data_IF_811022302585
#
_entry.id   IF_811022302585
#
_cell.length_a   1.000
_cell.length_b   1.000
_cell.length_c   1.000
_cell.angle_alpha   90.00
_cell.angle_beta   90.00
_cell.angle_gamma   90.00
#
_symmetry.space_group_name_H-M   'P 1'
#
loop_
_entity.id
_entity.type
_entity.pdbx_description
1 polymer ?
#
# COMPACT_ATOMS: atom_id res chain seq x y z
N UNK A 1 24.00 22.67 17.56
CA UNK A 1 23.92 21.28 17.73
C UNK A 1 22.30 21.33 17.93
N UNK A 2 21.40 21.11 17.37
CA UNK A 2 19.91 21.31 17.31
C UNK A 2 19.99 19.93 18.12
N UNK A 3 19.52 19.36 18.89
CA UNK A 3 18.53 17.72 18.83
C UNK A 3 17.61 17.52 17.33
N UNK A 4 18.52 16.66 16.84
CA UNK A 4 17.26 16.16 15.38
C UNK A 4 16.27 15.34 16.37
N UNK A 5 15.59 15.75 15.78
CA UNK A 5 14.33 14.95 16.07
C UNK A 5 14.26 13.65 15.94
N UNK A 6 14.49 12.55 16.54
CA UNK A 6 15.22 11.05 15.17
C UNK A 6 13.14 10.45 14.45
N UNK A 7 13.07 11.55 13.59
CA UNK A 7 12.07 11.32 13.11
C UNK A 7 11.70 9.65 12.42
N UNK A 8 10.63 9.37 12.73
CA UNK A 8 10.09 8.36 12.33
C UNK A 8 10.64 7.55 11.13
N UNK A 9 11.48 7.84 10.37
CA UNK A 9 11.50 7.50 8.98
C UNK A 9 10.84 5.63 8.47
N UNK A 10 10.28 5.82 7.85
CA UNK A 10 9.51 4.50 7.10
C UNK A 10 10.68 3.73 6.75
N UNK A 11 11.58 4.00 5.91
CA UNK A 11 12.63 3.00 5.81
C UNK A 11 14.28 3.70 6.23
N UNK A 12 15.27 3.36 5.93
CA UNK A 12 16.57 4.00 6.17
C UNK A 12 16.20 5.59 5.38
N UNK A 13 17.09 6.54 5.62
CA UNK A 13 16.84 8.07 5.46
C UNK A 13 17.33 8.56 3.74
N UNK A 14 18.27 7.43 4.03
CA UNK A 14 18.91 7.68 1.87
C UNK A 14 18.25 6.87 1.13
N UNK A 15 17.33 5.93 1.78
CA UNK A 15 16.81 5.02 0.63
C UNK A 15 15.27 5.96 0.45
N UNK A 16 14.96 6.80 1.26
CA UNK A 16 13.84 7.36 1.62
C UNK A 16 14.35 8.90 0.31
N UNK A 17 15.45 8.86 0.34
CA UNK A 17 16.25 10.35 -0.24
C UNK A 17 16.31 10.13 -1.82
N UNK A 18 16.72 8.58 -1.82
CA UNK A 18 16.65 7.98 -2.94
C UNK A 18 15.33 7.72 -3.77
N UNK A 19 14.47 7.76 -2.99
CA UNK A 19 13.28 7.69 -3.75
C UNK A 19 12.73 8.44 -3.97
N UNK A 20 12.47 9.30 -3.41
CA UNK A 20 12.27 10.75 -3.49
C UNK A 20 13.02 11.67 -4.85
N UNK A 21 14.03 11.23 -4.79
CA UNK A 21 15.01 11.94 -5.80
C UNK A 21 14.13 11.16 -6.79
N UNK A 22 14.13 10.05 -7.01
CA UNK A 22 14.07 8.85 -9.11
C UNK A 22 12.28 9.97 -8.65
N UNK A 23 11.60 9.51 -7.79
CA UNK A 23 10.08 10.67 -8.54
C UNK A 23 10.41 11.89 -9.10
N UNK A 24 10.89 13.00 -8.02
CA UNK A 24 10.86 14.19 -8.84
C UNK A 24 11.78 14.69 -9.59
N UNK A 25 12.76 13.94 -10.06
CA UNK A 25 13.90 14.15 -11.02
C UNK A 25 13.19 14.51 -12.46
N UNK A 26 12.50 13.51 -12.61
CA UNK A 26 11.30 13.15 -14.01
C UNK A 26 10.42 14.30 -13.79
N UNK A 27 9.89 14.90 -12.68
CA UNK A 27 8.66 15.56 -12.49
C UNK A 27 9.38 17.04 -12.94
N UNK A 28 10.10 17.38 -12.37
CA UNK A 28 11.06 18.49 -12.65
C UNK A 28 10.99 18.57 -14.51
N UNK A 29 11.37 17.07 -14.73
CA UNK A 29 11.54 17.34 -16.56
C UNK A 29 10.56 17.71 -17.60
N UNK A 30 9.27 17.80 -16.64
CA UNK A 30 7.89 17.34 -16.94
C UNK A 30 7.15 16.13 -17.27
N UNK A 31 8.00 15.05 -16.68
CA UNK A 31 7.58 14.03 -16.82
C UNK A 31 6.96 13.12 -16.08
N UNK A 32 5.97 11.80 -16.46
CA UNK A 32 5.16 11.50 -15.67
C UNK A 32 5.73 9.88 -15.02
N UNK A 33 5.66 9.42 -13.59
CA UNK A 33 6.68 8.40 -13.20
C UNK A 33 6.21 7.31 -12.99
N UNK A 34 6.22 6.22 -13.02
CA UNK A 34 5.38 4.41 -13.27
C UNK A 34 6.35 4.26 -11.57
N UNK A 35 5.81 4.01 -10.17
CA UNK A 35 6.60 3.43 -9.36
C UNK A 35 6.65 1.95 -8.88
N UNK A 36 7.09 0.78 -9.41
CA UNK A 36 6.86 -0.71 -9.09
C UNK A 36 7.09 -0.83 -7.98
N UNK A 37 6.39 -1.19 -7.31
CA UNK A 37 6.69 -1.92 -5.65
C UNK A 37 6.29 -3.32 -5.74
N UNK A 38 6.80 -3.76 -4.83
CA UNK A 38 6.77 -5.67 -4.57
C UNK A 38 5.49 -5.30 -3.51
N UNK A 39 4.88 -6.39 -3.80
CA UNK A 39 3.71 -6.57 -3.14
C UNK A 39 4.06 -6.51 -1.36
N UNK A 40 2.92 -5.54 -0.32
CA UNK A 40 3.16 -5.71 1.26
C UNK A 40 4.35 -5.18 1.36
N UNK A 41 5.09 -4.35 0.79
CA UNK A 41 6.56 -3.74 1.29
C UNK A 41 6.42 -2.10 1.22
N UNK A 42 5.20 -2.13 1.93
CA UNK A 42 4.82 -0.47 2.62
C UNK A 42 5.26 0.89 1.72
N UNK A 43 4.42 0.36 -0.14
CA UNK A 43 3.86 1.21 -0.76
C UNK A 43 3.33 2.56 -0.16
N UNK A 44 2.28 2.48 0.86
CA UNK A 44 1.60 3.22 1.16
C UNK A 44 1.67 4.00 2.38
N UNK A 45 3.12 3.49 3.29
CA UNK A 45 3.72 3.99 4.02
C UNK A 45 4.55 4.95 3.87
N UNK A 46 5.49 4.47 2.98
CA UNK A 46 6.29 4.75 2.22
C UNK A 46 5.97 6.78 1.74
N UNK A 47 4.72 6.25 0.38
CA UNK A 47 4.36 7.29 0.00
C UNK A 47 4.03 8.20 0.83
N UNK A 48 3.20 8.32 1.69
CA UNK A 48 2.18 9.21 2.35
C UNK A 48 3.57 9.88 2.98
N UNK A 49 4.67 9.06 3.68
CA UNK A 49 5.67 9.83 4.22
C UNK A 49 6.30 10.96 3.32
N UNK A 50 6.46 10.75 2.26
CA UNK A 50 7.38 11.64 1.38
C UNK A 50 6.26 12.45 0.97
N UNK A 51 4.83 12.55 0.91
CA UNK A 51 4.09 13.37 0.21
C UNK A 51 3.64 14.14 1.44
N UNK A 52 3.95 14.07 2.51
CA UNK A 52 3.42 14.64 4.16
C UNK A 52 5.03 15.70 4.40
N UNK A 53 6.01 15.29 4.16
CA UNK A 53 7.23 15.34 4.68
C UNK A 53 8.41 15.63 3.95
N UNK A 54 7.82 16.36 2.42
CA UNK A 54 9.13 16.53 1.62
C UNK A 54 9.65 18.44 2.19
N UNK A 55 8.96 18.96 3.24
CA UNK A 55 9.97 19.72 3.60
C UNK A 55 11.43 19.11 4.20
N UNK A 56 11.33 17.73 5.01
CA UNK A 56 12.45 17.34 5.60
C UNK A 56 13.21 16.20 4.41
N UNK A 57 13.06 16.92 3.27
CA UNK A 57 13.36 16.35 1.78
C UNK A 57 13.94 17.10 1.26
N UNK A 58 14.52 18.39 1.35
CA UNK A 58 14.94 19.54 1.08
C UNK A 58 15.91 19.38 0.38
N UNK A 59 17.26 18.63 0.60
CA UNK A 59 17.56 18.07 -0.04
C UNK A 59 17.83 17.43 -1.66
N UNK A 60 16.45 16.54 -1.71
CA UNK A 60 15.92 16.26 -2.77
C UNK A 60 15.11 16.81 -3.38
N UNK A 61 14.44 17.64 -2.69
CA UNK A 61 13.50 19.04 -3.82
C UNK A 61 13.74 20.05 -2.79
N UNK A 62 14.86 20.80 -3.31
CA UNK A 62 14.46 22.47 -2.90
C UNK A 62 13.52 22.96 -2.88
N UNK A 63 12.79 23.01 -4.41
CA UNK A 63 11.57 23.55 -5.22
C UNK A 63 10.20 22.66 -4.36
N UNK A 64 10.34 21.97 -3.00
CA UNK A 64 9.05 21.55 -2.71
C UNK A 64 7.65 22.37 -2.04
N UNK A 65 7.63 23.57 -1.96
CA UNK A 65 6.60 24.59 -1.89
C UNK A 65 6.12 24.50 -3.04
N UNK A 66 6.58 24.37 -4.22
CA UNK A 66 6.18 24.16 -5.28
C UNK A 66 4.61 23.17 -5.70
N UNK A 67 5.36 22.13 -5.17
CA UNK A 67 3.97 20.97 -5.56
C UNK A 67 2.99 21.13 -4.26
N UNK A 68 1.35 20.51 -4.99
CA UNK A 68 0.90 20.13 -4.20
C UNK A 68 0.74 18.61 -4.40
N UNK A 69 1.38 17.80 -3.77
CA UNK A 69 1.00 16.49 -3.42
C UNK A 69 0.01 15.94 -3.13
N UNK A 70 -1.12 14.81 -3.51
CA UNK A 70 -2.57 14.59 -3.48
C UNK A 70 -2.27 12.87 -3.85
N UNK A 71 -2.54 11.98 -2.48
CA UNK A 71 -2.09 10.90 -1.94
C UNK A 71 -3.80 10.28 -2.48
N UNK A 72 -3.75 9.25 -4.04
CA UNK A 72 -5.03 8.92 -4.21
C UNK A 72 -4.85 7.02 -3.61
N UNK A 73 -5.77 6.78 -3.15
CA UNK A 73 -5.56 5.25 -2.64
C UNK A 73 -7.15 4.70 -2.91
N UNK A 74 -7.24 3.80 -3.90
CA UNK A 74 -8.70 3.57 -4.38
C UNK A 74 -9.31 2.46 -3.24
N UNK A 75 -8.54 2.18 -2.20
CA UNK A 75 -8.98 1.74 -1.20
C UNK A 75 -10.22 2.89 -0.13
N UNK A 76 -9.72 3.74 -0.50
CA UNK A 76 -11.26 5.05 0.21
C UNK A 76 -11.99 5.29 -0.80
N UNK A 77 -12.22 4.33 -2.05
CA UNK A 77 -13.59 4.11 -2.82
C UNK A 77 -14.93 3.94 -2.03
N UNK A 78 -15.65 4.73 -1.86
CA UNK A 78 -17.39 4.37 -1.75
C UNK A 78 -17.99 3.59 -2.69
N UNK A 79 -17.42 3.65 -4.14
CA UNK A 79 -18.13 3.15 -5.16
C UNK A 79 -17.58 2.65 -5.91
N UNK A 80 -17.42 1.65 -6.84
CA UNK A 80 -16.44 1.18 -7.89
C UNK A 80 -16.99 1.18 -8.77
N UNK A 81 -16.77 2.51 -10.00
CA UNK A 81 -17.34 3.38 -10.89
C UNK A 81 -15.97 4.25 -11.01
N UNK A 82 -16.40 4.81 -12.28
CA UNK A 82 -15.61 5.90 -13.09
C UNK A 82 -15.66 7.20 -12.35
N UNK A 83 -17.26 7.37 -11.67
CA UNK A 83 -17.40 8.47 -11.42
C UNK A 83 -17.34 8.63 -9.76
N UNK A 84 -17.14 7.24 -9.10
CA UNK A 84 -16.67 7.11 -7.59
C UNK A 84 -14.98 7.12 -7.65
N UNK A 85 -14.39 7.32 -8.52
CA UNK A 85 -12.78 7.18 -8.45
C UNK A 85 -12.72 8.87 -8.69
N UNK A 86 -13.46 9.76 -9.68
CA UNK A 86 -13.05 10.76 -10.16
C UNK A 86 -13.76 11.88 -8.99
N UNK A 87 -14.46 11.15 -7.69
CA UNK A 87 -14.87 11.72 -6.82
C UNK A 87 -14.14 11.55 -5.76
N UNK A 88 -13.46 10.53 -5.54
CA UNK A 88 -11.84 10.01 -4.80
C UNK A 88 -10.91 11.27 -4.93
N UNK A 89 -10.88 11.31 -6.60
CA UNK A 89 -9.49 12.25 -6.69
C UNK A 89 -9.72 13.50 -6.19
N UNK A 90 -11.06 14.18 -6.45
CA UNK A 90 -11.63 15.63 -6.52
C UNK A 90 -11.28 15.82 -4.75
N UNK A 91 -12.17 14.92 -4.17
CA UNK A 91 -11.95 14.90 -2.52
C UNK A 91 -10.68 15.16 -2.02
N UNK A 92 -9.63 14.30 -2.81
CA UNK A 92 -8.26 14.15 -2.20
C UNK A 92 -7.29 15.36 -2.43
N UNK A 93 -7.92 15.67 -3.69
CA UNK A 93 -7.25 17.36 -3.76
C UNK A 93 -7.39 18.31 -3.02
N UNK A 94 -8.99 18.63 -2.53
CA UNK A 94 -9.59 19.25 -2.16
C UNK A 94 -8.58 19.25 -0.31
N UNK A 95 -8.86 17.72 0.28
CA UNK A 95 -8.04 17.61 1.35
C UNK A 95 -6.88 17.99 1.53
N UNK A 96 -5.57 17.95 0.54
CA UNK A 96 -4.56 18.60 -0.03
C UNK A 96 -4.11 19.90 0.01
N UNK A 97 -5.46 20.45 -0.73
CA UNK A 97 -5.34 22.37 -0.53
C UNK A 97 -5.76 22.52 0.93
N UNK A 98 -7.19 22.15 1.57
CA UNK A 98 -7.20 22.36 3.04
C UNK A 98 -5.73 22.00 4.12
N UNK A 99 -4.91 21.18 3.81
CA UNK A 99 -3.85 20.21 4.52
C UNK A 99 -2.41 21.62 4.41
N UNK A 100 -2.45 22.09 3.52
CA UNK A 100 -1.43 23.10 2.63
C UNK A 100 -1.97 24.58 3.26
N UNK A 101 -3.29 24.81 3.56
CA UNK A 101 -3.58 26.04 3.94
C UNK A 101 -3.77 26.85 2.31
N UNK A 102 -4.31 25.92 1.54
CA UNK A 102 -4.86 26.55 -0.09
C UNK A 102 -5.92 26.86 0.17
N UNK A 103 -6.48 28.40 -0.05
CA UNK A 103 -7.95 28.65 -0.38
C UNK A 103 -8.67 28.54 -1.62
N UNK A 104 -8.89 27.88 -1.75
CA UNK A 104 -10.05 27.64 -2.72
C UNK A 104 -11.14 28.47 -3.26
N UNK A 105 -11.76 28.89 -4.41
CA UNK A 105 -12.77 29.58 -4.38
C UNK A 105 -14.07 28.93 -4.66
N UNK A 106 -14.91 29.02 -4.16
CA UNK A 106 -16.07 28.30 -4.31
C UNK A 106 -16.31 27.50 -5.86
N UNK A 107 -15.96 26.85 -6.15
CA UNK A 107 -15.86 25.70 -7.76
C UNK A 107 -17.45 25.37 -7.53
N UNK A 108 -18.12 26.54 -8.44
CA UNK A 108 -19.31 26.11 -9.00
C UNK A 108 -20.26 25.92 -8.29
N UNK A 109 -20.40 25.56 -6.99
CA UNK A 109 -21.63 25.50 -5.96
C UNK A 109 -21.60 23.61 -6.03
N UNK A 110 -21.10 23.30 -6.89
CA UNK A 110 -21.19 21.45 -6.90
C UNK A 110 -20.08 20.63 -5.95
N UNK A 111 -20.54 20.11 -5.50
CA UNK A 111 -19.20 19.40 -4.83
C UNK A 111 -19.37 18.05 -4.97
N UNK A 112 -18.11 17.53 -4.96
CA UNK A 112 -17.64 15.98 -5.10
C UNK A 112 -18.24 14.80 -3.63
N UNK A 113 -19.10 15.43 -3.10
CA UNK A 113 -20.22 14.40 -2.01
C UNK A 113 -21.02 14.77 -2.84
N UNK A 114 -21.81 14.87 -3.99
CA UNK A 114 -22.91 15.07 -4.37
C UNK A 114 -22.84 14.00 -5.35
N UNK A 115 -23.38 12.46 -4.93
CA UNK A 115 -23.44 11.42 -5.54
C UNK A 115 -24.20 11.55 -7.15
N UNK A 116 -25.10 12.15 -6.93
CA UNK A 116 -25.74 12.52 -8.86
C UNK A 116 -25.49 13.10 -9.77
N UNK A 117 -24.17 13.52 -9.17
CA UNK A 117 -23.53 13.89 -10.66
C UNK A 117 -23.02 12.80 -11.30
N UNK A 118 -23.01 13.39 -12.98
CA UNK A 118 -22.49 12.50 -14.08
C UNK A 118 -21.17 12.69 -14.19
N UNK A 119 -20.45 11.33 -14.56
CA UNK A 119 -18.78 12.01 -15.07
C UNK A 119 -18.65 12.70 -15.62
N UNK A 120 -19.20 12.98 -16.76
CA UNK A 120 -18.75 14.27 -17.45
C UNK A 120 -18.93 15.56 -16.56
N UNK A 121 -19.92 15.90 -15.42
CA UNK A 121 -20.02 17.08 -14.39
C UNK A 121 -18.94 16.98 -14.15
N UNK A 122 -18.08 15.39 -13.08
CA UNK A 122 -17.22 15.39 -12.02
C UNK A 122 -15.89 15.96 -12.70
N UNK A 123 -15.83 15.65 -14.18
CA UNK A 123 -14.98 15.53 -14.76
C UNK A 123 -14.71 17.06 -15.01
N UNK A 124 -15.38 17.53 -15.13
CA UNK A 124 -15.49 18.96 -15.54
C UNK A 124 -14.79 19.67 -14.13
N UNK A 125 -15.68 19.53 -12.91
CA UNK A 125 -15.37 19.96 -11.40
C UNK A 125 -13.90 19.47 -11.15
N UNK A 126 -13.32 18.50 -11.63
CA UNK A 126 -11.85 17.99 -11.22
C UNK A 126 -10.85 18.84 -12.40
N UNK A 127 -11.75 19.07 -13.63
CA UNK A 127 -10.41 20.45 -14.00
C UNK A 127 -10.58 21.45 -14.02
N UNK A 128 -11.76 22.28 -13.55
CA UNK A 128 -11.96 23.40 -12.70
C UNK A 128 -10.71 23.58 -11.62
N UNK A 129 -10.90 22.39 -10.51
CA UNK A 129 -10.09 22.23 -8.99
C UNK A 129 -8.89 22.19 -9.53
N UNK A 130 -8.39 21.64 -10.54
CA UNK A 130 -7.27 21.41 -11.04
C UNK A 130 -6.30 23.36 -11.41
N UNK A 131 -7.19 23.98 -12.80
CA UNK A 131 -7.09 24.91 -12.86
C UNK A 131 -6.92 25.96 -11.91
N UNK A 132 -7.35 26.08 -10.48
CA UNK A 132 -7.59 26.91 -9.88
C UNK A 132 -6.29 27.26 -9.13
N UNK A 133 -5.78 25.53 -8.83
CA UNK A 133 -4.89 25.72 -7.92
C UNK A 133 -3.35 26.17 -9.01
N UNK A 134 -3.31 25.59 -10.07
CA UNK A 134 -2.17 25.73 -11.36
C UNK A 134 -2.12 27.55 -11.65
N UNK A 135 -2.91 28.49 -11.11
CA UNK A 135 -3.01 29.76 -11.29
C UNK A 135 -2.56 30.34 -10.12
N UNK A 136 -2.22 29.38 -8.93
CA UNK A 136 -1.34 30.05 -7.84
C UNK A 136 0.22 29.48 -7.89
N UNK A 137 0.30 29.14 -9.22
CA UNK A 137 1.99 28.92 -9.48
C UNK A 137 2.09 27.56 -8.67
N UNK A 138 1.38 26.53 -8.27
CA UNK A 138 1.52 25.23 -7.63
C UNK A 138 1.56 24.60 -8.47
N UNK A 139 1.88 23.19 -8.77
CA UNK A 139 2.54 21.85 -9.69
C UNK A 139 1.43 21.09 -8.60
N UNK A 140 0.31 20.21 -9.59
CA UNK A 140 -0.12 19.52 -8.43
C UNK A 140 0.48 17.59 -9.48
N UNK A 141 1.09 17.13 -8.24
CA UNK A 141 1.04 16.05 -8.44
C UNK A 141 0.09 14.71 -7.68
N UNK A 142 0.01 13.68 -8.68
CA UNK A 142 -1.68 12.82 -8.30
C UNK A 142 -0.77 11.44 -8.10
N UNK A 143 -0.49 10.94 -7.16
CA UNK A 143 0.15 9.46 -6.66
C UNK A 143 -1.20 8.94 -6.69
N UNK A 144 -1.52 8.16 -8.19
CA UNK A 144 -2.45 6.99 -8.35
C UNK A 144 -2.01 6.04 -7.51
N UNK A 145 -2.34 5.31 -6.75
CA UNK A 145 -2.45 3.91 -5.99
C UNK A 145 -3.30 2.98 -7.19
N UNK A 146 -2.33 1.68 -6.89
CA UNK A 146 -3.23 0.61 -7.61
C UNK A 146 -4.45 0.77 -8.42
N UNK A 147 -4.08 1.42 -9.84
CA UNK A 147 -4.82 1.92 -11.00
C UNK A 147 -4.94 0.36 -11.55
N UNK A 148 -4.02 -0.59 -11.49
CA UNK A 148 -3.05 -1.75 -12.22
C UNK A 148 -4.59 -2.48 -11.32
N UNK A 149 -5.42 -2.74 -10.38
CA UNK A 149 -6.45 -3.42 -9.97
C UNK A 149 -7.47 -2.68 -9.84
N UNK A 150 -7.69 -1.86 -10.85
CA UNK A 150 -9.11 -1.22 -10.90
C UNK A 150 -9.99 -2.04 -12.21
N UNK A 151 -10.20 -2.97 -11.69
CA UNK A 151 -11.44 -3.44 -13.12
C UNK A 151 -12.63 -2.39 -13.96
N UNK A 152 -12.68 -1.37 -13.49
CA UNK A 152 -13.79 -0.54 -13.60
C UNK A 152 -12.90 0.55 -14.91
N UNK A 153 -11.64 0.20 -14.71
CA UNK A 153 -11.29 2.03 -15.30
C UNK A 153 -11.11 1.28 -17.02
N UNK A 154 -11.53 2.01 -18.02
CA UNK A 154 -11.99 2.05 -19.45
C UNK A 154 -10.55 2.90 -20.48
N UNK A 155 -10.73 2.58 -21.28
CA UNK A 155 -9.72 3.60 -22.02
C UNK A 155 -10.37 4.84 -22.43
N UNK A 156 -11.91 5.42 -22.06
CA UNK A 156 -12.66 6.58 -21.67
C UNK A 156 -11.74 7.44 -20.88
N UNK A 157 -11.46 6.86 -19.69
CA UNK A 157 -11.40 7.33 -18.47
C UNK A 157 -9.31 8.00 -18.90
N UNK A 158 -8.68 6.66 -19.24
CA UNK A 158 -7.43 6.77 -19.85
C UNK A 158 -7.35 8.38 -20.61
N UNK A 159 -7.79 8.36 -21.30
CA UNK A 159 -7.82 9.45 -22.31
C UNK A 159 -8.27 10.63 -21.87
N UNK A 160 -9.33 10.53 -20.82
CA UNK A 160 -9.86 11.98 -20.00
C UNK A 160 -8.59 12.37 -19.01
N UNK A 161 -8.23 11.43 -18.50
CA UNK A 161 -6.53 11.24 -17.73
C UNK A 161 -5.63 12.29 -18.67
N UNK A 162 -5.45 11.91 -19.89
CA UNK A 162 -4.32 12.13 -20.42
C UNK A 162 -4.81 13.45 -20.74
N UNK A 163 -6.33 13.75 -21.53
CA UNK A 163 -6.52 15.36 -21.74
C UNK A 163 -6.28 15.99 -20.57
N UNK A 164 -6.60 15.44 -19.32
CA UNK A 164 -5.91 16.63 -17.98
C UNK A 164 -4.70 16.98 -18.11
N UNK A 165 -3.82 15.99 -18.24
CA UNK A 165 -2.36 16.35 -18.13
C UNK A 165 -1.66 17.39 -19.20
N UNK A 166 -2.47 16.92 -20.34
CA UNK A 166 -2.25 17.94 -21.89
C UNK A 166 -2.62 19.21 -21.37
N UNK A 167 -3.81 19.45 -20.75
CA UNK A 167 -4.32 21.00 -20.61
C UNK A 167 -3.62 21.59 -19.70
N UNK A 168 -3.59 20.52 -18.51
CA UNK A 168 -2.19 21.50 -17.56
C UNK A 168 -0.74 21.07 -17.93
N UNK A 169 -0.15 21.28 -18.59
CA UNK A 169 1.06 20.69 -19.75
C UNK A 169 2.02 21.93 -18.43
N UNK A 170 3.28 20.72 -17.95
CA UNK A 170 4.16 21.39 -17.12
C UNK A 170 3.69 21.95 -15.71
N UNK A 171 2.06 21.54 -15.30
CA UNK A 171 1.36 22.15 -14.15
C UNK A 171 0.74 20.96 -13.39
N UNK A 172 0.64 19.23 -13.91
CA UNK A 172 0.52 18.17 -13.70
C UNK A 172 1.21 17.30 -13.94
N UNK A 173 0.94 16.38 -12.88
CA UNK A 173 1.72 15.13 -13.38
C UNK A 173 1.23 13.90 -12.61
N UNK A 174 1.76 12.65 -13.21
CA UNK A 174 1.11 11.47 -12.43
C UNK A 174 2.26 10.61 -11.96
N UNK A 175 1.89 10.03 -10.45
CA UNK A 175 2.80 9.56 -9.93
C UNK A 175 1.96 8.15 -10.23
N UNK A 176 1.89 6.92 -11.09
CA UNK A 176 1.29 5.59 -10.91
C UNK A 176 1.89 4.51 -9.88
N UNK A 177 1.67 4.25 -9.08
CA UNK A 177 1.91 3.11 -7.74
C UNK A 177 1.25 1.80 -8.14
N UNK A 178 2.37 0.84 -8.78
CA UNK A 178 1.85 -0.36 -9.19
C UNK A 178 2.37 -1.65 -9.17
N UNK A 179 1.64 -2.60 -8.75
CA UNK A 179 2.11 -3.91 -8.41
C UNK A 179 2.32 -4.88 -9.38
N UNK A 180 1.52 -4.97 -10.38
CA UNK A 180 0.88 -5.58 -11.59
C UNK A 180 2.40 -5.65 -12.51
N UNK A 181 2.92 -6.66 -12.42
CA UNK A 181 4.11 -5.80 -13.88
C UNK A 181 3.45 -6.63 -14.97
N UNK A 182 2.50 -7.64 -15.66
CA UNK A 182 1.40 -7.70 -16.39
C UNK A 182 1.64 -6.12 -17.56
N UNK A 183 0.91 -5.06 -16.40
CA UNK A 183 0.85 -4.01 -17.09
C UNK A 183 2.37 -2.61 -17.84
N UNK A 184 3.79 -3.31 -17.47
CA UNK A 184 4.62 -3.19 -18.03
C UNK A 184 4.90 -3.66 -19.18
N UNK A 185 4.16 -4.27 -20.34
CA UNK A 185 4.33 -5.19 -21.24
C UNK A 185 2.89 -5.41 -21.96
N UNK A 186 2.12 -5.26 -21.20
CA UNK A 186 0.40 -4.90 -22.12
C UNK A 186 0.04 -3.57 -21.15
N UNK A 187 -0.50 -2.81 -22.47
CA UNK A 187 -1.73 -1.91 -22.08
C UNK A 187 -2.52 -2.09 -21.09
N UNK A 188 -3.09 -3.42 -21.63
CA UNK A 188 -4.79 -3.70 -21.26
C UNK A 188 -5.75 -2.59 -21.30
N UNK A 189 -6.19 -2.46 -20.64
CA UNK A 189 -7.65 -0.97 -20.54
C UNK A 189 -6.72 0.42 -20.41
N UNK A 190 -5.70 0.88 -20.46
CA UNK A 190 -4.80 1.90 -20.30
C UNK A 190 -4.93 2.60 -22.12
N UNK A 191 -5.54 3.94 -22.31
CA UNK A 191 -5.62 4.27 -23.44
C UNK A 191 -3.82 4.85 -23.70
N UNK A 192 -3.50 4.66 -25.11
CA UNK A 192 -2.28 4.72 -25.59
C UNK A 192 -1.71 5.77 -25.43
N UNK A 193 -1.78 6.68 -25.37
CA UNK A 193 -1.12 7.79 -25.10
C UNK A 193 -0.79 8.16 -23.33
N UNK A 194 -1.83 7.62 -22.30
CA UNK A 194 -1.56 7.40 -20.73
C UNK A 194 -0.56 6.64 -20.91
N UNK A 195 -0.51 5.55 -21.65
CA UNK A 195 0.44 4.07 -21.68
C UNK A 195 1.69 4.79 -21.87
N UNK A 196 2.18 5.27 -23.02
CA UNK A 196 3.66 6.25 -23.32
C UNK A 196 3.78 7.10 -22.18
N UNK A 197 2.95 7.69 -21.33
CA UNK A 197 3.17 8.79 -20.36
C UNK A 197 3.63 7.35 -19.14
N UNK A 198 2.61 6.51 -18.95
CA UNK A 198 2.83 5.51 -17.83
C UNK A 198 4.68 4.70 -17.90
N UNK A 199 5.44 4.60 -19.24
CA UNK A 199 6.54 3.65 -19.26
C UNK A 199 7.32 5.12 -19.42
N UNK A 200 7.46 6.28 -19.59
CA UNK A 200 8.38 7.19 -19.52
C UNK A 200 9.31 7.47 -18.48
N UNK A 201 8.96 6.80 -16.99
CA UNK A 201 9.77 7.20 -15.93
C UNK A 201 9.22 5.76 -15.50
N UNK A 202 10.43 4.19 -15.44
CA UNK A 202 9.74 3.26 -14.35
C UNK A 202 11.13 3.69 -13.42
N UNK A 203 10.72 3.65 -11.92
CA UNK A 203 10.90 3.26 -10.87
C UNK A 203 11.07 1.74 -10.13
N UNK A 204 11.16 1.42 -10.13
CA UNK A 204 11.65 0.10 -9.22
C UNK A 204 11.80 0.05 -7.52
N UNK A 205 10.78 -0.27 -6.68
CA UNK A 205 11.09 -0.23 -5.20
C UNK A 205 11.81 -1.34 -4.40
N UNK A 206 12.67 -2.16 -4.56
CA UNK A 206 13.41 -2.75 -4.24
C UNK A 206 13.26 -3.52 -2.82
N UNK A 207 13.11 -4.73 -3.08
CA UNK A 207 13.47 -5.56 -1.55
C UNK A 207 14.94 -6.00 -1.44
N UNK A 208 15.08 -5.12 -0.38
CA UNK A 208 16.67 -4.85 0.06
C UNK A 208 17.23 -5.11 1.63
N UNK A 209 18.24 -6.36 1.81
CA UNK A 209 18.52 -6.87 3.21
C UNK A 209 19.36 -5.39 3.90
N UNK A 210 20.11 -4.50 3.16
CA UNK A 210 20.60 -3.03 3.86
C UNK A 210 19.14 -2.68 4.98
N UNK A 211 18.09 -2.68 4.92
CA UNK A 211 17.33 -2.40 5.75
C UNK A 211 16.72 -3.15 6.67
N UNK A 212 17.03 -4.17 6.58
CA UNK A 212 16.76 -5.67 7.52
C UNK A 212 17.15 -5.04 8.87
N UNK A 213 18.04 -4.44 9.42
CA UNK A 213 18.49 -4.18 10.78
C UNK A 213 17.82 -3.24 11.39
N UNK A 214 17.51 -1.86 10.12
CA UNK A 214 16.87 -1.05 10.52
C UNK A 214 15.15 -1.15 10.91
N UNK A 215 14.67 -1.94 10.03
CA UNK A 215 13.27 -2.43 10.04
C UNK A 215 13.42 -3.53 11.62
N UNK A 216 13.76 -4.42 11.85
CA UNK A 216 14.02 -5.42 13.21
C UNK A 216 14.04 -4.48 14.08
N UNK A 217 15.11 -3.53 14.75
CA UNK A 217 15.37 -2.69 15.27
C UNK A 217 13.20 -1.52 15.61
N UNK A 218 13.23 -0.94 14.69
CA UNK A 218 12.28 -0.51 14.64
C UNK A 218 10.74 -1.43 14.98
N UNK A 219 10.58 -2.98 14.47
CA UNK A 219 10.00 -3.57 14.89
C UNK A 219 9.87 -4.06 16.52
N UNK A 220 11.47 -4.51 16.97
CA UNK A 220 11.90 -4.21 18.58
C UNK A 220 10.98 -3.69 19.20
N UNK A 221 11.56 -2.48 18.88
CA UNK A 221 10.89 -1.30 19.77
C UNK A 221 9.33 -1.15 20.05
N UNK A 222 8.83 -1.45 18.67
CA UNK A 222 7.23 -1.77 18.85
C UNK A 222 6.57 -2.58 19.82
N UNK A 223 7.26 -3.55 20.02
CA UNK A 223 7.03 -5.36 20.28
C UNK A 223 7.45 -5.17 21.69
N UNK A 224 8.21 -3.97 22.18
CA UNK A 224 8.94 -3.85 23.63
C UNK A 224 9.51 -5.01 23.60
N UNK A 225 10.67 -5.40 22.90
CA UNK A 225 11.93 -6.19 23.06
C UNK A 225 13.31 -6.05 22.32
N UNK A 226 13.88 -6.80 22.39
CA UNK A 226 15.75 -6.69 22.17
C UNK A 226 15.85 -7.85 21.42
N UNK A 227 16.28 -8.17 19.90
CA UNK A 227 17.14 -9.37 19.63
C UNK A 227 18.56 -9.05 19.96
N UNK A 228 18.88 -10.60 20.00
CA UNK A 228 20.10 -10.85 19.79
C UNK A 228 21.01 -10.72 18.58
N UNK A 229 22.04 -11.00 17.88
CA UNK A 229 22.71 -10.70 16.98
C UNK A 229 22.53 -12.13 15.83
N UNK A 230 22.18 -13.27 16.71
CA UNK A 230 22.00 -14.73 15.96
C UNK A 230 20.56 -14.55 15.88
N UNK A 231 19.32 -13.83 16.72
CA UNK A 231 18.00 -13.85 16.15
C UNK A 231 17.75 -12.89 15.31
N UNK A 232 19.11 -11.73 14.91
CA UNK A 232 18.76 -10.84 14.03
C UNK A 232 19.35 -11.55 12.67
N UNK A 233 20.50 -12.20 12.71
CA UNK A 233 20.76 -13.50 11.53
C UNK A 233 19.59 -14.49 11.02
N UNK A 234 19.19 -15.12 11.77
CA UNK A 234 17.64 -15.54 11.83
C UNK A 234 16.50 -15.19 10.89
N UNK A 235 16.59 -13.77 11.61
CA UNK A 235 15.43 -13.06 10.68
C UNK A 235 15.58 -12.79 9.15
N UNK A 236 16.39 -12.33 9.18
CA UNK A 236 16.95 -11.81 7.93
C UNK A 236 17.55 -12.98 7.34
N UNK A 237 17.50 -14.31 7.45
CA UNK A 237 17.79 -15.16 6.67
C UNK A 237 16.56 -15.79 6.37
N UNK A 238 15.74 -15.09 6.87
CA UNK A 238 14.05 -15.52 6.34
C UNK A 238 13.08 -14.69 5.84
N UNK A 239 13.48 -13.64 5.74
CA UNK A 239 12.78 -12.13 5.11
C UNK A 239 13.76 -11.36 4.27
N UNK A 240 15.12 -11.34 4.32
CA UNK A 240 15.63 -10.34 3.07
C UNK A 240 15.33 -9.61 3.01
N UNK A 241 15.07 -8.58 4.02
CA UNK A 241 14.84 -7.28 3.86
C UNK A 241 13.11 -7.03 3.58
N UNK A 242 12.55 -7.88 3.69
CA UNK A 242 11.53 -7.50 2.95
C UNK A 242 10.31 -7.38 4.15
N UNK A 243 9.56 -5.82 4.15
CA UNK A 243 8.90 -5.03 5.43
C UNK A 243 8.48 -6.09 6.00
N UNK A 244 6.64 -6.84 5.58
CA UNK A 244 6.17 -7.49 5.57
C UNK A 244 6.59 -8.86 6.35
N UNK A 245 7.19 -9.26 5.79
CA UNK A 245 8.25 -11.06 6.43
C UNK A 245 8.35 -10.78 7.74
N UNK A 246 9.45 -9.54 7.85
CA UNK A 246 9.85 -9.09 9.17
C UNK A 246 9.31 -8.76 10.44
N UNK A 247 8.15 -8.10 9.83
CA UNK A 247 7.29 -7.52 10.53
C UNK A 247 6.72 -9.11 11.44
N UNK A 248 6.25 -9.78 10.35
CA UNK A 248 5.90 -11.26 11.23
C UNK A 248 7.25 -12.36 11.55
N UNK A 249 7.89 -12.42 11.49
CA UNK A 249 8.62 -12.90 12.17
C UNK A 249 9.25 -12.54 13.33
N UNK A 250 9.41 -10.81 13.66
CA UNK A 250 9.38 -10.40 14.51
C UNK A 250 8.72 -10.70 15.70
N UNK A 251 7.34 -11.02 15.59
CA UNK A 251 6.43 -11.25 16.07
C UNK A 251 6.61 -12.32 16.54
N UNK A 252 6.51 -13.50 15.92
CA UNK A 252 6.77 -14.96 15.86
C UNK A 252 7.63 -15.33 16.95
N UNK A 253 8.97 -14.60 16.97
CA UNK A 253 10.15 -14.90 17.29
C UNK A 253 10.05 -14.96 19.04
N UNK A 254 9.19 -13.29 18.95
CA UNK A 254 9.01 -12.89 20.43
C UNK A 254 8.56 -14.11 21.33
N UNK A 255 6.96 -14.67 20.64
CA UNK A 255 5.74 -15.60 21.17
C UNK A 255 6.91 -16.73 21.26
N UNK A 256 7.80 -17.24 20.46
CA UNK A 256 8.26 -18.61 20.97
C UNK A 256 9.20 -18.16 22.16
N UNK A 257 10.01 -17.54 22.19
CA UNK A 257 10.81 -16.76 23.21
C UNK A 257 9.93 -16.99 24.43
N UNK A 258 8.65 -16.68 24.37
CA UNK A 258 7.58 -16.07 25.64
C UNK A 258 7.52 -17.52 26.22
N UNK A 259 7.04 -18.52 25.35
CA UNK A 259 6.79 -19.70 26.11
C UNK A 259 7.53 -20.96 26.27
N UNK A 260 8.62 -20.62 25.92
CA UNK A 260 10.37 -21.41 26.34
C UNK A 260 10.34 -22.50 25.67
N UNK A 261 9.79 -22.54 24.15
CA UNK A 261 9.12 -23.54 23.36
C UNK A 261 11.20 -24.02 22.53
N UNK A 262 11.60 -24.97 22.59
CA UNK A 262 12.67 -25.27 21.66
C UNK A 262 11.76 -25.78 20.06
N UNK A 263 10.75 -24.44 19.19
CA UNK A 263 10.40 -25.00 18.28
C UNK A 263 11.38 -24.75 17.17
N UNK A 264 11.46 -25.22 15.90
CA UNK A 264 12.41 -24.96 14.79
C UNK A 264 11.54 -23.64 13.80
N UNK A 265 12.15 -22.53 14.44
CA UNK A 265 11.76 -21.47 13.96
C UNK A 265 11.61 -21.65 12.78
N UNK A 266 12.53 -21.77 12.04
CA UNK A 266 12.81 -21.91 10.52
C UNK A 266 11.54 -22.73 10.05
N UNK A 267 10.95 -23.97 10.54
CA UNK A 267 9.66 -24.72 10.21
C UNK A 267 8.19 -23.90 10.80
N UNK A 268 8.48 -23.00 11.50
CA UNK A 268 7.85 -21.90 12.32
C UNK A 268 7.11 -21.06 11.16
N UNK A 269 7.65 -20.66 10.57
CA UNK A 269 7.85 -19.34 9.58
C UNK A 269 8.04 -20.52 8.47
N UNK A 270 7.92 -21.24 7.83
CA UNK A 270 7.48 -22.06 6.84
C UNK A 270 6.51 -22.47 6.58
N UNK A 271 6.01 -22.74 7.58
CA UNK A 271 4.31 -23.40 7.95
C UNK A 271 4.01 -22.24 8.43
N UNK A 272 4.18 -21.04 8.68
CA UNK A 272 2.80 -19.88 8.36
C UNK A 272 1.81 -19.75 7.86
N UNK A 273 1.09 -19.63 7.41
CA UNK A 273 0.09 -19.45 6.74
C UNK A 273 -0.59 -17.98 6.42
N UNK A 274 0.13 -17.45 7.61
CA UNK A 274 0.09 -15.74 6.52
C UNK A 274 1.26 -15.05 5.69
N UNK A 275 2.42 -15.90 5.86
CA UNK A 275 3.65 -15.42 5.25
C UNK A 275 3.76 -16.14 4.17
N UNK A 276 3.08 -17.56 3.97
CA UNK A 276 2.76 -18.21 2.68
C UNK A 276 1.62 -17.22 1.41
N UNK A 277 0.97 -17.18 2.52
CA UNK A 277 -0.15 -16.08 1.41
C UNK A 277 0.28 -14.58 0.94
N UNK A 278 1.14 -14.16 1.64
CA UNK A 278 1.93 -12.93 1.31
C UNK A 278 3.55 -13.54 0.25
N UNK A 279 3.77 -13.95 0.25
CA UNK A 279 4.84 -15.03 -0.60
C UNK A 279 3.68 -15.00 -2.24
N UNK A 280 2.21 -16.04 -1.79
CA UNK A 280 1.75 -16.05 -3.07
C UNK A 280 1.36 -14.59 -3.39
N UNK A 281 1.11 -13.71 -2.88
CA UNK A 281 0.82 -12.65 -3.86
C UNK A 281 1.70 -11.82 -4.07
N UNK A 282 2.85 -11.65 -4.10
CA UNK A 282 4.51 -11.27 -4.72
C UNK A 282 4.38 -12.37 -5.71
N UNK A 283 4.27 -13.64 -6.16
CA UNK A 283 4.23 -14.42 -7.02
C UNK A 283 2.77 -13.93 -8.13
N UNK A 284 1.82 -13.89 -7.59
CA UNK A 284 0.31 -13.57 -8.26
C UNK A 284 0.30 -12.53 -9.23
N UNK A 285 1.52 -11.38 -9.24
CA UNK A 285 1.21 -10.14 -9.70
C UNK A 285 2.76 -10.40 -11.00
N UNK A 286 3.12 -11.59 -10.95
CA UNK A 286 4.40 -11.88 -11.73
C UNK A 286 3.53 -12.07 -13.35
N UNK A 287 4.86 -11.76 -14.55
CA UNK A 287 4.45 -11.77 -15.87
C UNK A 287 4.67 -13.50 -15.58
N UNK A 288 4.06 -14.02 -17.04
CA UNK A 288 4.23 -15.57 -17.34
C UNK A 288 5.49 -15.49 -17.18
N UNK A 289 6.46 -15.05 -18.03
CA UNK A 289 8.09 -14.56 -18.45
C UNK A 289 8.63 -14.72 -17.27
N UNK A 290 8.34 -13.80 -16.37
CA UNK A 290 8.99 -14.21 -14.91
C UNK A 290 8.46 -14.67 -13.69
N UNK A 291 7.21 -15.69 -13.85
CA UNK A 291 6.97 -16.96 -13.55
C UNK A 291 8.08 -17.99 -13.61
N UNK A 292 8.76 -17.98 -15.45
CA UNK A 292 9.32 -18.96 -15.51
C UNK A 292 11.01 -18.80 -15.00
N UNK A 293 11.19 -17.63 -15.34
CA UNK A 293 12.58 -17.66 -14.79
C UNK A 293 12.86 -17.61 -13.35
N UNK A 294 11.62 -17.28 -12.32
CA UNK A 294 11.68 -17.92 -11.06
C UNK A 294 11.64 -19.04 -10.38
N UNK A 295 10.88 -19.67 -11.53
CA UNK A 295 11.12 -21.25 -11.59
C UNK A 295 12.87 -21.86 -12.00
N UNK A 296 13.08 -21.35 -12.66
CA UNK A 296 14.43 -22.00 -12.99
C UNK A 296 15.38 -21.32 -12.22
N UNK A 297 15.54 -20.26 -11.83
CA UNK A 297 16.37 -19.86 -10.46
C UNK A 297 16.22 -20.61 -9.18
N UNK A 298 14.97 -21.64 -9.22
CA UNK A 298 15.04 -22.11 -7.61
C UNK A 298 15.17 -23.30 -7.81
N UNK A 299 14.64 -24.00 -9.04
CA UNK A 299 15.20 -25.74 -9.46
C UNK A 299 16.63 -25.73 -9.92
N UNK A 300 17.52 -24.77 -10.07
CA UNK A 300 18.96 -25.18 -11.09
C UNK A 300 19.47 -23.84 -10.57
N UNK A 301 20.94 -24.18 -10.90
CA UNK A 301 22.28 -23.06 -10.77
C UNK A 301 22.44 -22.54 -12.01
N UNK A 302 21.70 -20.72 -12.12
CA UNK A 302 21.47 -20.62 -13.18
C UNK A 302 22.40 -19.26 -13.04
N UNK A 303 23.05 -19.14 -13.76
CA UNK A 303 24.82 -17.85 -13.83
C UNK A 303 24.21 -16.83 -14.32
N UNK A 304 23.36 -16.50 -15.20
CA UNK A 304 23.34 -15.65 -16.46
C UNK A 304 21.97 -15.75 -16.41
N UNK A 305 20.96 -14.25 -16.46
CA UNK A 305 19.54 -13.96 -16.56
C UNK A 305 19.36 -13.13 -17.78
N UNK A 306 18.73 -13.53 -19.23
CA UNK A 306 18.31 -12.64 -19.87
C UNK A 306 17.06 -12.08 -19.81
N UNK A 307 16.61 -11.26 -20.67
CA UNK A 307 15.17 -10.54 -21.12
C UNK A 307 15.02 -9.42 -20.10
N UNK A 308 13.79 -8.44 -20.61
CA UNK A 308 13.73 -7.18 -19.53
C UNK A 308 12.72 -8.22 -17.72
N UNK A 309 12.20 -9.04 -18.48
CA UNK A 309 11.33 -9.75 -16.95
C UNK A 309 12.65 -9.90 -16.02
N UNK A 310 13.58 -10.31 -16.68
CA UNK A 310 14.31 -10.74 -15.27
C UNK A 310 15.59 -9.75 -14.99
N UNK A 311 15.62 -8.71 -15.54
CA UNK A 311 16.39 -7.07 -15.27
C UNK A 311 15.24 -6.43 -14.10
N UNK A 312 13.94 -6.65 -14.34
CA UNK A 312 12.97 -6.15 -13.20
C UNK A 312 13.32 -7.06 -12.30
N UNK A 313 12.62 -8.44 -12.43
CA UNK A 313 12.71 -9.09 -10.82
C UNK A 313 14.26 -9.09 -10.27
N UNK A 314 15.41 -8.59 -10.93
CA UNK A 314 16.56 -8.56 -10.67
C UNK A 314 16.15 -6.84 -9.62
N UNK A 315 15.95 -5.75 -10.14
CA UNK A 315 15.31 -4.34 -9.84
C UNK A 315 14.69 -4.30 -8.73
N UNK A 316 13.40 -5.37 -8.43
CA UNK A 316 12.97 -5.36 -7.61
C UNK A 316 13.66 -5.99 -6.21
N UNK A 317 14.53 -6.37 -6.41
CA UNK A 317 15.09 -7.66 -5.23
C UNK A 317 14.73 -8.79 -5.04
N UNK A 318 13.96 -9.15 -5.94
CA UNK A 318 12.83 -10.75 -6.23
C UNK A 318 13.77 -11.95 -6.19
N UNK A 319 15.12 -11.46 -7.22
CA UNK A 319 15.93 -12.39 -7.44
C UNK A 319 17.04 -11.80 -6.80
N UNK A 320 18.33 -12.62 -6.54
CA UNK A 320 19.36 -11.96 -6.29
C UNK A 320 20.62 -12.75 -7.00
N UNK A 321 21.74 -11.99 -7.12
CA UNK A 321 22.94 -12.42 -7.29
C UNK A 321 23.82 -12.89 -5.77
N UNK A 322 24.16 -14.06 -5.91
CA UNK A 322 24.75 -15.00 -5.21
C UNK A 322 26.60 -14.54 -5.02
N UNK A 323 27.36 -14.63 -4.06
CA UNK A 323 28.67 -14.90 -4.29
C UNK A 323 29.44 -15.87 -5.61
N UNK A 324 28.93 -16.69 -5.58
CA UNK A 324 29.25 -17.33 -6.49
C UNK A 324 28.85 -17.52 -8.10
N UNK A 325 28.15 -16.37 -8.24
CA UNK A 325 27.80 -15.72 -9.39
C UNK A 325 26.38 -16.61 -9.72
N UNK A 326 25.67 -17.28 -9.02
CA UNK A 326 24.68 -17.74 -9.50
C UNK A 326 22.92 -17.08 -8.82
N UNK A 327 21.85 -16.99 -9.62
CA UNK A 327 21.05 -16.12 -9.01
C UNK A 327 20.43 -17.29 -8.18
N UNK A 328 19.47 -16.88 -6.66
CA UNK A 328 18.21 -17.61 -6.42
C UNK A 328 17.19 -16.75 -6.00
N UNK A 329 16.18 -17.29 -5.54
CA UNK A 329 14.95 -16.14 -4.85
C UNK A 329 15.68 -15.67 -3.61
N UNK A 330 14.97 -14.47 -3.72
CA UNK A 330 15.11 -13.13 -2.50
C UNK A 330 15.30 -14.39 -1.06
N UNK A 331 14.50 -15.12 -0.46
CA UNK A 331 14.25 -15.56 0.43
C UNK A 331 13.72 -17.12 0.53
N UNK A 332 14.27 -18.00 1.33
CA UNK A 332 13.79 -19.59 1.49
C UNK A 332 11.99 -19.47 1.54
N UNK A 333 11.34 -18.73 2.55
CA UNK A 333 9.91 -18.74 2.24
C UNK A 333 9.59 -18.54 0.80
N UNK A 334 10.19 -17.49 0.18
CA UNK A 334 9.60 -17.14 -1.32
C UNK A 334 10.13 -18.52 -2.35
N UNK A 335 11.43 -18.90 -2.23
CA UNK A 335 11.65 -19.95 -3.07
C UNK A 335 10.63 -21.64 -2.52
N UNK A 336 10.47 -21.37 -1.66
CA UNK A 336 9.21 -23.03 -0.97
C UNK A 336 8.26 -22.55 -1.97
N UNK A 337 7.64 -21.44 -1.88
CA UNK A 337 6.22 -20.81 -2.26
C UNK A 337 6.39 -21.08 -3.92
N UNK A 338 7.05 -20.59 -4.35
CA UNK A 338 7.66 -21.33 -5.66
C UNK A 338 7.79 -22.17 -6.22
N UNK A 339 8.14 -23.24 -5.45
CA UNK A 339 8.53 -25.08 -5.93
C UNK A 339 6.89 -25.91 -5.82
N UNK A 340 6.19 -25.44 -4.66
CA UNK A 340 5.00 -25.89 -4.29
C UNK A 340 4.02 -25.02 -5.67
N UNK A 341 3.71 -24.25 -6.11
CA UNK A 341 3.23 -23.80 -7.39
C UNK A 341 3.36 -24.88 -8.58
N UNK A 342 4.15 -25.38 -8.61
CA UNK A 342 4.51 -25.87 -9.05
C UNK A 342 4.20 -27.75 -9.32
N UNK A 343 3.42 -27.85 -8.09
CA UNK A 343 2.72 -29.07 -8.01
C UNK A 343 1.22 -29.34 -8.18
N UNK A 344 0.55 -29.73 -8.53
CA UNK A 344 -0.88 -29.84 -8.84
C UNK A 344 -1.26 -29.18 -7.39
N UNK A 345 -2.24 -27.88 -7.34
CA UNK A 345 -3.02 -27.31 -6.72
C UNK A 345 -3.28 -28.70 -5.36
N UNK A 346 -2.61 -28.53 -4.24
CA UNK A 346 -3.55 -28.95 -2.88
C UNK A 346 -4.08 -28.06 -2.75
N UNK A 347 -5.70 -28.69 -2.87
CA UNK A 347 -6.16 -27.27 -2.72
C UNK A 347 -6.14 -27.13 -1.25
N UNK A 348 -5.74 -25.79 -1.45
CA UNK A 348 -5.82 -25.28 0.73
C UNK A 348 -6.87 -25.34 1.22
N UNK A 349 -6.70 -26.86 1.87
CA UNK A 349 -7.72 -26.29 2.83
C UNK A 349 -8.04 -24.91 3.16
N UNK A 350 -9.21 -24.64 2.67
CA UNK A 350 -9.37 -23.43 3.54
C UNK A 350 -9.28 -23.24 4.87
N UNK A 351 -8.16 -22.47 5.45
CA UNK A 351 -9.25 -22.22 7.32
C UNK A 351 -10.58 -21.88 6.88
N UNK A 352 -11.32 -23.01 7.72
CA UNK A 352 -12.95 -23.03 7.41
C UNK A 352 -13.35 -21.96 8.13
N UNK A 353 -13.02 -20.95 7.68
CA UNK A 353 -13.53 -19.39 9.01
C UNK A 353 -14.17 -18.95 6.96
N UNK A 354 -15.37 -18.70 6.87
CA UNK A 354 -15.75 -17.22 5.97
C UNK A 354 -16.02 -16.21 6.63
N UNK A 355 -15.61 -16.22 7.99
CA UNK A 355 -15.16 -14.45 8.36
C UNK A 355 -13.66 -14.04 8.07
N UNK A 356 -13.56 -12.95 8.77
CA UNK A 356 -12.18 -12.44 8.95
C UNK A 356 -11.43 -12.63 10.33
N UNK A 357 -10.11 -13.09 10.35
CA UNK A 357 -9.73 -13.30 11.55
C UNK A 357 -8.75 -12.80 12.17
N UNK A 358 -8.98 -11.65 13.28
CA UNK A 358 -8.07 -11.28 13.77
C UNK A 358 -7.02 -11.74 14.78
N UNK A 359 -6.00 -12.24 14.31
CA UNK A 359 -4.75 -12.63 15.52
C UNK A 359 -4.21 -11.60 16.55
N UNK A 360 -4.51 -12.07 17.61
CA UNK A 360 -3.99 -10.75 18.92
C UNK A 360 -2.67 -11.12 18.96
N UNK A 361 -2.34 -12.01 19.02
CA UNK A 361 -0.73 -12.56 19.17
C UNK A 361 -0.11 -11.44 18.11
N UNK A 362 -0.34 -11.62 16.72
CA UNK A 362 0.61 -11.03 15.69
C UNK A 362 0.37 -9.98 15.46
N UNK A 363 -0.80 -9.23 15.86
CA UNK A 363 -1.43 -8.11 15.44
C UNK A 363 -1.82 -7.98 14.36
N UNK A 364 -2.63 -8.87 13.46
CA UNK A 364 -2.48 -9.04 11.94
C UNK A 364 -4.17 -9.23 11.80
N UNK A 365 -4.83 -8.83 10.42
CA UNK A 365 -5.76 -9.50 10.25
C UNK A 365 -5.90 -9.57 8.66
N UNK A 366 -6.40 -11.01 9.20
CA UNK A 366 -6.71 -12.60 7.85
C UNK A 366 -7.55 -12.19 7.46
N UNK A 367 -7.90 -12.30 6.61
CA UNK A 367 -9.28 -13.12 5.75
C UNK A 367 -8.96 -14.32 4.52
N UNK A 368 -9.70 -15.44 4.55
CA UNK A 368 -9.17 -16.73 4.50
C UNK A 368 -7.72 -16.95 4.66
N UNK A 369 -7.36 -16.64 5.05
CA UNK A 369 -5.41 -16.23 5.90
C UNK A 369 -4.31 -15.38 5.24
N UNK A 370 -5.37 -14.77 4.34
CA UNK A 370 -4.73 -13.73 3.90
C UNK A 370 -4.22 -12.71 3.98
N UNK A 371 -3.08 -11.91 4.77
CA UNK A 371 -2.82 -10.61 5.32
C UNK A 371 -4.12 -9.92 4.48
N UNK A 372 -4.71 -8.83 5.21
CA UNK A 372 -5.70 -7.73 4.44
C UNK A 372 -5.38 -6.59 5.16
N UNK A 373 -4.24 -6.29 5.98
CA UNK A 373 -3.90 -4.88 6.51
C UNK A 373 -3.67 -3.55 5.57
N UNK A 374 -3.42 -3.90 4.41
CA UNK A 374 -3.14 -3.02 3.38
C UNK A 374 -4.11 -2.29 2.79
N UNK A 375 -5.74 -3.53 2.93
CA UNK A 375 -6.66 -2.95 1.87
C UNK A 375 -7.61 -2.18 3.39
N UNK A 376 -7.01 -1.84 4.61
CA UNK A 376 -7.92 -0.86 5.43
C UNK A 376 -7.14 0.54 5.89
N UNK A 377 -7.62 1.47 5.95
CA UNK A 377 -6.63 2.73 6.80
C UNK A 377 -6.44 2.61 8.18
N UNK A 378 -5.31 3.01 8.75
CA UNK A 378 -5.19 2.87 10.26
C UNK A 378 -6.39 3.02 10.76
N UNK A 379 -7.21 4.23 10.94
CA UNK A 379 -8.12 3.98 11.65
C UNK A 379 -9.02 2.91 11.41
N UNK A 380 -9.80 2.78 10.58
CA UNK A 380 -10.37 1.50 9.82
C UNK A 380 -9.91 -0.32 10.97
N UNK A 381 -8.61 0.22 9.79
CA UNK A 381 -8.02 -1.22 10.83
C UNK A 381 -8.47 -0.92 12.45
N UNK A 382 -7.52 -0.04 13.12
CA UNK A 382 -7.72 0.37 13.97
C UNK A 382 -8.98 0.10 15.08
N UNK A 383 -10.50 0.56 14.35
CA UNK A 383 -11.56 0.51 14.46
C UNK A 383 -12.07 -1.45 15.03
N UNK A 384 -12.08 -1.89 13.23
CA UNK A 384 -12.09 -3.15 12.85
C UNK A 384 -11.43 -4.22 13.85
N UNK A 385 -10.15 -3.94 13.70
CA UNK A 385 -9.24 -4.91 14.93
C UNK A 385 -9.81 -4.84 16.79
N UNK A 386 -10.63 -3.37 16.97
CA UNK A 386 -10.83 -3.34 18.69
C UNK A 386 -12.48 -3.94 18.21
N UNK A 387 -12.93 -3.84 17.36
CA UNK A 387 -14.16 -4.82 17.03
C UNK A 387 -14.26 -6.37 17.24
N UNK A 388 -12.93 -6.64 16.44
CA UNK A 388 -12.37 -8.46 16.62
C UNK A 388 -12.18 -8.48 17.56
N UNK A 389 -11.28 -7.64 18.73
CA UNK A 389 -11.04 -8.40 19.89
C UNK A 389 -12.14 -9.13 21.01
N UNK A 390 -13.38 -7.96 21.03
CA UNK A 390 -14.56 -8.21 21.63
C UNK A 390 -15.79 -8.60 20.70
N UNK A 391 -15.63 -9.39 19.90
CA UNK A 391 -16.90 -9.47 19.44
C UNK A 391 -18.00 -9.71 19.88
N UNK A 392 -19.28 -9.84 19.21
CA UNK A 392 -20.40 -9.73 19.95
C UNK A 392 -20.37 -8.57 20.73
N UNK A 393 -19.62 -8.09 21.54
CA UNK A 393 -19.75 -6.39 22.23
C UNK A 393 -20.38 -5.55 21.37
N UNK A 394 -21.13 -4.75 22.04
CA UNK A 394 -21.64 -3.67 21.81
C UNK A 394 -20.66 -2.24 21.73
N UNK A 395 -19.91 -1.75 21.30
CA UNK A 395 -19.08 -0.44 20.98
C UNK A 395 -20.26 0.96 20.63
N UNK A 396 -20.34 1.51 22.08
CA UNK A 396 -21.17 3.18 21.51
C UNK A 396 -20.39 3.99 20.51
N UNK A 397 -21.09 4.99 19.79
CA UNK A 397 -20.55 5.62 19.34
C UNK A 397 -18.96 6.88 20.10
N UNK A 398 -19.55 6.93 21.09
CA UNK A 398 -18.65 7.47 21.98
C UNK A 398 -16.94 6.67 22.32
N UNK A 399 -17.43 5.37 22.74
CA UNK A 399 -16.32 4.15 22.42
C UNK A 399 -15.73 4.33 21.05
N UNK A 400 -16.59 4.20 20.17
CA UNK A 400 -15.83 4.77 18.83
C UNK A 400 -15.00 5.32 18.88
N UNK A 401 -15.31 6.69 19.26
CA UNK A 401 -15.07 8.43 18.95
C UNK A 401 -13.29 8.07 19.91
N UNK A 402 -13.88 7.45 21.10
CA UNK A 402 -12.46 7.42 22.11
C UNK A 402 -11.28 6.75 21.53
N UNK A 403 -12.06 5.45 20.57
CA UNK A 403 -10.45 4.58 20.29
C UNK A 403 -9.97 5.74 18.92
N UNK A 404 -11.17 5.94 18.45
CA UNK A 404 -9.93 6.97 17.32
C UNK A 404 -9.29 8.22 17.45
N UNK A 405 -9.41 9.15 18.56
CA UNK A 405 -8.97 9.98 18.79
C UNK A 405 -9.07 10.10 20.16
N UNK A 406 -9.00 9.50 21.32
CA UNK A 406 -8.31 9.53 22.39
C UNK A 406 -8.93 10.96 23.04
N UNK A 407 -8.97 11.54 24.19
CA UNK A 407 -9.72 12.82 24.77
C UNK A 407 -10.19 13.73 24.11
N UNK A 408 -9.68 13.81 23.32
CA UNK A 408 -10.17 15.04 22.20
C UNK A 408 -11.32 14.41 21.31
N UNK A 409 -12.03 13.92 21.81
CA UNK A 409 -12.81 12.94 20.63
C UNK A 409 -14.63 14.48 20.92
N UNK A 410 -14.62 14.70 21.94
CA UNK A 410 -15.94 15.75 21.57
C UNK A 410 -15.78 16.88 21.07
N UNK A 411 -14.26 17.66 20.60
CA UNK A 411 -14.09 19.06 19.94
C UNK A 411 -14.13 18.59 18.40
N UNK A 412 -13.34 17.61 17.92
CA UNK A 412 -12.97 17.32 16.36
C UNK A 412 -13.72 16.57 15.58
N UNK A 413 -14.66 15.93 16.14
CA UNK A 413 -16.04 15.39 15.15
C UNK A 413 -17.33 14.96 15.72
N UNK A 414 -18.10 14.29 14.70
CA UNK A 414 -19.93 14.54 14.64
C UNK A 414 -20.22 12.86 14.70
N UNK A 415 -21.01 12.24 14.93
CA UNK A 415 -21.77 11.33 15.01
C UNK A 415 -21.94 10.29 13.56
N UNK A 416 -21.84 11.22 12.41
CA UNK A 416 -21.88 11.49 11.55
C UNK A 416 -20.49 10.68 10.70
N UNK A 417 -19.39 11.04 11.26
CA UNK A 417 -18.07 10.88 10.77
C UNK A 417 -17.41 9.52 10.83
N UNK A 418 -18.52 9.12 12.31
CA UNK A 418 -17.96 7.64 12.83
C UNK A 418 -19.37 7.08 12.09
N UNK A 419 -20.60 7.00 11.56
CA UNK A 419 -21.39 6.52 10.89
C UNK A 419 -20.97 6.62 9.32
N UNK A 420 -19.51 7.40 9.00
CA UNK A 420 -19.55 7.04 7.47
C UNK A 420 -18.42 5.73 7.32
N UNK A 421 -17.23 5.87 8.66
CA UNK A 421 -16.65 5.45 8.66
C UNK A 421 -16.98 3.45 9.19
N UNK A 422 -17.93 3.60 9.33
CA UNK A 422 -18.51 2.16 9.83
C UNK A 422 -19.08 1.51 8.81
N UNK A 423 -19.75 2.85 7.96
CA UNK A 423 -20.43 2.35 6.00
C UNK A 423 -19.42 1.98 5.50
N UNK A 424 -18.01 2.51 5.28
CA UNK A 424 -17.00 2.53 4.67
C UNK A 424 -16.65 0.80 5.01
N UNK A 425 -16.51 0.82 6.46
CA UNK A 425 -15.57 -0.77 6.73
C UNK A 425 -16.96 -2.12 6.22
N UNK A 426 -17.78 -1.69 6.18
CA UNK A 426 -18.95 -2.69 6.00
C UNK A 426 -18.93 -3.12 4.38
N UNK A 427 -18.87 -1.81 3.71
CA UNK A 427 -18.92 -2.15 2.23
C UNK A 427 -17.28 -2.79 1.71
N UNK A 428 -16.35 -2.53 2.65
CA UNK A 428 -14.94 -2.96 2.21
C UNK A 428 -14.91 -4.86 2.86
N UNK A 429 -15.49 -4.86 3.68
CA UNK A 429 -15.93 -6.53 3.86
C UNK A 429 -16.58 -6.68 3.24
N UNK A 430 -17.56 -6.27 2.63
CA UNK A 430 -18.76 -6.99 1.67
C UNK A 430 -17.48 -7.35 -0.01
N UNK A 431 -16.92 -6.05 -0.06
CA UNK A 431 -16.15 -6.15 -1.46
C UNK A 431 -15.08 -7.17 -1.44
N UNK A 432 -14.49 -7.49 -0.18
CA UNK A 432 -13.30 -8.52 0.47
C UNK A 432 -14.32 -10.01 0.13
N UNK A 433 -15.71 -9.89 -0.07
CA UNK A 433 -16.37 -11.42 -0.08
C UNK A 433 -16.50 -11.74 1.17
N UNK A 434 -15.79 -11.47 2.19
CA UNK A 434 -16.13 -11.69 4.22
C UNK A 434 -17.61 -11.93 4.16
N UNK A 435 -18.17 -13.53 4.59
CA UNK A 435 -19.36 -14.15 5.01
C UNK A 435 -19.06 -14.24 6.23
N UNK A 436 -20.03 -14.54 6.95
CA UNK A 436 -20.10 -14.61 8.70
C UNK A 436 -19.73 -14.04 9.43
N UNK A 437 -18.57 -12.45 8.81
CA UNK A 437 -18.50 -11.34 9.85
C UNK A 437 -19.83 -10.19 9.47
N UNK A 438 -20.56 -9.61 10.49
CA UNK A 438 -21.31 -8.97 10.09
C UNK A 438 -20.97 -7.72 11.16
N UNK A 439 -20.85 -6.40 10.70
CA UNK A 439 -21.12 -5.29 11.56
C UNK A 439 -21.91 -4.54 11.23
N UNK A 440 -22.63 -4.46 12.72
CA UNK A 440 -24.43 -4.20 12.65
C UNK A 440 -24.73 -3.09 13.31
N UNK A 441 -25.40 -1.91 13.19
CA UNK A 441 -25.87 -0.63 13.47
C UNK A 441 -26.74 -1.26 14.40
N UNK A 442 -26.83 -1.16 15.74
CA UNK A 442 -27.92 -0.92 16.55
C UNK A 442 -28.87 0.51 17.21
N UNK A 443 -29.41 1.01 16.45
CA UNK A 443 -29.84 2.17 16.12
C UNK A 443 -29.97 2.98 17.91
N UNK A 444 -29.94 4.02 17.97
CA UNK A 444 -29.59 5.01 19.37
C UNK A 444 -28.60 4.39 20.12
N UNK A 445 -27.88 3.21 19.59
CA UNK A 445 -26.79 2.32 20.95
C UNK A 445 -25.69 2.49 20.25
N UNK A 446 -25.42 1.89 19.55
CA UNK A 446 -24.45 1.85 18.64
C UNK A 446 -24.01 0.83 17.48
N UNK A 447 -22.39 -0.10 17.69
CA UNK A 447 -22.39 -0.83 16.32
C UNK A 447 -21.78 -2.21 17.15
N UNK A 448 -21.78 -3.07 16.46
CA UNK A 448 -21.49 -4.71 17.01
C UNK A 448 -21.17 -5.41 15.88
N UNK A 449 -19.84 -6.07 15.93
CA UNK A 449 -19.71 -7.12 15.18
C UNK A 449 -20.23 -8.35 15.89
N UNK A 450 -20.48 -9.15 14.65
CA UNK A 450 -20.68 -10.29 14.80
C UNK A 450 -19.99 -11.40 13.74
N UNK A 451 -19.86 -12.06 14.54
CA UNK A 451 -18.33 -13.37 13.85
C UNK A 451 -18.75 -14.79 13.90
#
# INVERSE_FOLDING_TARGET
>A
MEAEQQENFPLPKDSILSYTKNIFTPIRMGECVTAVWVALSGRRLVTKFVIENLHLLKAVVPEYEEYLNVYIEPLDLTESSLEGYLRLIGKSVIAACNKNEISLRDIRGESFDNEDLSYQKLLTLLTDLIGEITIRSKKVVLFLGELDELTFIDNTFSNNLESLLHKFEEKLYFVFLIKDLNLLHDRGNFGEDLYENFLQNIIYMPISDKHSDYLIDRFASRLNTNFTDGEKNLLKSTSDGHPYFLKVACSLLVKVKSLGESADFSELIRSNHELRAAAKMILGVQTKKGLEILKKVTSGVVKELEGDDAKILEKLGLVKKNIDGSYSPFCDLFKDTILERSLPEIEERPLNGEGLVYNQDENVLLFKGVPTEEKFTPQEYQILTAFLKEPNKLMSRENVGNILWGKDSYDKYSDWAIDQLISKLRRKLQKLGVTGTNLITLRGRGYKIIV
#
